data_IF_866395937316
#
_entry.id   IF_866395937316
#
_cell.length_a   1.000
_cell.length_b   1.000
_cell.length_c   1.000
_cell.angle_alpha   90.00
_cell.angle_beta   90.00
_cell.angle_gamma   90.00
#
_symmetry.space_group_name_H-M   'P 1'
#
loop_
_entity.id
_entity.type
_entity.pdbx_description
1 polymer ?
#
# COMPACT_ATOMS: atom_id res chain seq x y z
N UNK A 1 18.61 4.22 37.21
CA UNK A 1 19.51 3.95 36.77
C UNK A 1 19.48 4.28 35.18
N UNK A 2 20.39 4.86 34.71
CA UNK A 2 20.35 5.06 33.29
C UNK A 2 20.20 3.82 31.96
N UNK A 3 19.15 4.18 31.39
CA UNK A 3 19.50 3.08 30.50
C UNK A 3 20.48 3.42 29.65
N UNK A 4 21.87 2.79 29.03
CA UNK A 4 22.80 3.73 28.23
C UNK A 4 21.96 2.46 26.92
N UNK A 5 21.46 3.56 26.16
CA UNK A 5 21.12 3.39 24.87
C UNK A 5 22.20 3.50 23.85
N UNK A 6 22.02 2.54 22.75
CA UNK A 6 23.21 2.73 21.86
C UNK A 6 22.55 3.20 20.99
N UNK A 7 22.47 4.68 20.62
CA UNK A 7 22.07 5.58 19.61
C UNK A 7 22.54 5.00 18.04
N UNK A 8 23.88 4.51 17.57
CA UNK A 8 23.87 3.66 16.41
C UNK A 8 22.69 2.28 15.83
N UNK A 9 22.29 1.60 16.86
CA UNK A 9 21.91 0.82 16.78
C UNK A 9 20.29 0.81 16.88
N UNK A 10 19.82 2.28 17.13
CA UNK A 10 18.61 2.71 17.20
C UNK A 10 18.60 3.29 15.94
N UNK A 11 19.66 4.03 15.55
CA UNK A 11 19.62 4.82 14.18
C UNK A 11 19.42 3.45 12.87
N UNK A 12 20.34 2.09 12.76
CA UNK A 12 20.32 1.20 11.84
C UNK A 12 18.47 0.77 12.15
N UNK A 13 17.95 0.60 13.34
CA UNK A 13 16.73 -0.19 12.96
C UNK A 13 15.75 0.89 12.77
N UNK A 14 15.47 2.24 12.71
CA UNK A 14 15.05 3.59 12.18
C UNK A 14 15.12 3.30 10.62
N UNK A 15 16.16 2.91 10.47
CA UNK A 15 16.81 3.02 8.70
C UNK A 15 16.25 1.86 7.93
N UNK A 16 16.67 0.79 8.42
CA UNK A 16 15.82 -0.68 8.17
C UNK A 16 14.32 -0.56 8.12
N UNK A 17 13.37 0.09 9.52
CA UNK A 17 12.31 0.50 9.27
C UNK A 17 12.05 1.11 8.27
N UNK A 18 12.34 2.45 8.06
CA UNK A 18 12.11 2.99 7.21
C UNK A 18 11.71 2.56 5.31
N UNK A 19 13.05 1.28 5.13
CA UNK A 19 13.28 0.64 4.19
C UNK A 19 12.63 -0.25 3.83
N UNK A 20 11.59 -1.08 4.85
CA UNK A 20 10.79 -1.78 4.62
C UNK A 20 9.56 -1.04 4.66
N UNK A 21 9.23 -0.22 4.78
CA UNK A 21 8.07 0.52 4.70
C UNK A 21 7.81 0.85 3.10
N UNK A 22 9.11 1.54 3.27
CA UNK A 22 9.16 1.83 1.10
C UNK A 22 9.04 1.03 0.75
N UNK A 23 9.77 -0.77 0.83
CA UNK A 23 9.44 -1.70 0.54
C UNK A 23 8.09 -1.85 0.16
N UNK A 24 7.35 -2.05 0.84
CA UNK A 24 5.87 -2.45 0.93
C UNK A 24 5.12 -1.37 0.00
N UNK A 25 5.57 0.10 0.20
CA UNK A 25 4.49 0.92 -0.69
C UNK A 25 4.69 0.67 -2.15
N UNK A 26 6.00 0.43 -2.18
CA UNK A 26 6.27 0.21 -3.86
C UNK A 26 5.92 -1.51 -4.21
N UNK A 27 5.65 -2.38 -3.16
CA UNK A 27 5.15 -3.54 -3.45
C UNK A 27 3.68 -3.44 -3.55
N UNK A 28 2.81 -2.82 -3.14
CA UNK A 28 1.04 -2.13 -3.11
C UNK A 28 1.16 -1.38 -4.08
N UNK A 29 1.59 -0.43 -4.95
CA UNK A 29 2.01 0.01 -6.00
C UNK A 29 2.62 -0.53 -7.51
N UNK A 30 3.35 -1.17 -7.31
CA UNK A 30 4.25 -1.47 -8.29
C UNK A 30 4.37 -3.40 -8.43
N UNK A 31 3.59 -4.30 -7.24
CA UNK A 31 3.52 -5.49 -7.31
C UNK A 31 2.16 -6.05 -7.96
N UNK A 32 1.50 -4.86 -7.73
CA UNK A 32 -0.21 -5.37 -8.48
C UNK A 32 0.16 -5.73 -9.96
N UNK A 33 0.03 -7.13 -10.62
CA UNK A 33 0.09 -7.33 -12.24
C UNK A 33 -0.83 -6.70 -12.64
N UNK A 34 -0.71 -6.48 -13.80
CA UNK A 34 -1.79 -6.29 -15.18
C UNK A 34 -2.93 -6.73 -14.93
N UNK A 35 -2.94 -8.06 -15.21
CA UNK A 35 -3.86 -8.64 -14.40
C UNK A 35 -5.01 -8.26 -13.38
N UNK A 36 -4.30 -7.83 -12.15
CA UNK A 36 -4.86 -7.38 -10.74
C UNK A 36 -5.19 -6.01 -11.21
N UNK A 37 -4.50 -5.05 -12.10
CA UNK A 37 -5.41 -3.59 -12.05
C UNK A 37 -6.08 -3.86 -13.00
N UNK A 38 -6.14 -4.17 -14.18
CA UNK A 38 -7.37 -4.94 -15.18
C UNK A 38 -8.80 -6.02 -14.80
N UNK A 39 -8.46 -6.61 -13.16
CA UNK A 39 -9.89 -6.71 -13.04
C UNK A 39 -10.22 -5.63 -11.72
N UNK A 40 -9.68 -4.98 -11.40
CA UNK A 40 -9.50 -3.90 -10.15
C UNK A 40 -10.92 -2.85 -10.92
N UNK A 41 -10.36 -2.41 -12.53
CA UNK A 41 -10.76 -1.78 -13.12
C UNK A 41 -11.92 -2.49 -13.37
N UNK A 42 -12.32 -3.89 -14.21
CA UNK A 42 -13.58 -4.03 -14.72
C UNK A 42 -14.51 -4.22 -13.52
N UNK A 43 -14.29 -4.29 -11.84
CA UNK A 43 -14.80 -4.08 -10.89
C UNK A 43 -15.61 -3.11 -10.69
N UNK A 44 -14.47 -1.94 -10.59
CA UNK A 44 -14.87 -0.98 -10.51
C UNK A 44 -16.02 0.27 -11.45
N UNK A 45 -15.81 -0.55 -12.84
CA UNK A 45 -16.35 -0.05 -13.93
C UNK A 45 -18.23 -0.79 -14.04
N UNK A 46 -17.94 -1.83 -13.21
CA UNK A 46 -19.26 -2.92 -13.18
C UNK A 46 -20.00 -1.67 -11.61
N UNK A 47 -19.41 -1.80 -10.97
CA UNK A 47 -20.12 -0.70 -9.79
C UNK A 47 -20.45 0.37 -10.17
N UNK A 48 -19.82 1.09 -10.93
CA UNK A 48 -20.24 2.44 -11.47
C UNK A 48 -21.31 2.47 -12.33
N UNK A 49 -21.48 1.29 -13.34
CA UNK A 49 -22.38 1.04 -14.21
C UNK A 49 -24.00 0.74 -13.30
N UNK A 50 -23.64 0.16 -12.27
CA UNK A 50 -24.53 -0.41 -11.05
C UNK A 50 -25.07 0.68 -10.49
N UNK A 51 -23.99 1.51 -10.25
CA UNK A 51 -25.22 2.79 -9.42
C UNK A 51 -25.42 4.25 -10.33
N UNK A 52 -24.71 4.21 -11.59
CA UNK A 52 -25.58 4.89 -12.84
C UNK A 52 -26.71 4.41 -13.20
N UNK A 53 -27.33 2.98 -13.08
CA UNK A 53 -28.43 2.16 -13.09
C UNK A 53 -29.26 2.21 -12.25
N UNK A 54 -28.78 2.83 -10.81
CA UNK A 54 -29.83 2.84 -9.75
C UNK A 54 -30.25 4.53 -9.50
N UNK A 55 -29.14 5.52 -10.22
CA UNK A 55 -29.26 6.42 -9.93
C UNK A 55 -30.58 7.47 -11.01
N UNK A 56 -31.24 5.76 -11.63
CA UNK A 56 -31.76 6.67 -13.13
C UNK A 56 -33.62 6.58 -12.87
N UNK A 57 -33.42 5.75 -12.13
CA UNK A 57 -34.70 5.13 -11.52
C UNK A 57 -35.50 6.15 -10.18
#
# INVERSE_FOLDING_TARGET
MAEIVNLRAARKAKERSQARAKGDENAAKFGRTKAEKDLEKARAEKAKRDLDGHARE
#
